data_IF_519412017692
#
_entry.id   IF_519412017692
#
_cell.length_a   1.000
_cell.length_b   1.000
_cell.length_c   1.000
_cell.angle_alpha   90.00
_cell.angle_beta   90.00
_cell.angle_gamma   90.00
#
_symmetry.space_group_name_H-M   'P 1'
#
loop_
_entity.id
_entity.type
_entity.pdbx_description
1 polymer ?
#
# COMPACT_ATOMS: atom_id res chain seq x y z
N UNK A 1 -3.33 18.30 -3.79
CA UNK A 1 -4.31 19.07 -5.47
C UNK A 1 -3.70 18.21 -6.90
N UNK A 2 -4.23 18.24 -7.55
CA UNK A 2 -3.96 17.82 -8.40
C UNK A 2 -5.09 18.41 -10.17
N UNK A 3 -4.52 17.97 -11.36
CA UNK A 3 -5.26 18.00 -12.36
C UNK A 3 -5.66 16.98 -12.83
N UNK A 4 -7.20 17.14 -13.05
CA UNK A 4 -7.86 15.74 -13.61
C UNK A 4 -7.72 15.75 -15.16
N UNK A 5 -7.48 15.10 -15.96
CA UNK A 5 -7.08 14.71 -17.16
C UNK A 5 -7.91 13.72 -17.75
N UNK A 6 -8.80 13.73 -18.45
CA UNK A 6 -9.40 12.02 -19.08
C UNK A 6 -9.00 12.52 -20.74
N UNK A 7 -7.74 11.48 -20.87
CA UNK A 7 -7.68 11.15 -22.41
C UNK A 7 -8.02 9.76 -23.12
N UNK A 8 -9.20 9.70 -22.25
CA UNK A 8 -9.58 8.20 -22.93
C UNK A 8 -10.82 8.77 -23.40
N UNK A 9 -11.50 7.75 -24.13
CA UNK A 9 -12.95 7.36 -24.86
C UNK A 9 -14.03 7.51 -23.94
N UNK A 10 -13.76 7.16 -22.50
CA UNK A 10 -14.68 6.63 -21.47
C UNK A 10 -15.16 8.43 -20.32
N UNK A 11 -15.42 8.70 -20.99
CA UNK A 11 -15.93 10.26 -20.11
C UNK A 11 -16.50 10.14 -19.12
N UNK A 12 -17.65 9.14 -18.92
CA UNK A 12 -18.51 8.66 -17.90
C UNK A 12 -18.04 8.13 -16.73
N UNK A 13 -17.02 7.46 -17.20
CA UNK A 13 -16.25 6.38 -15.95
C UNK A 13 -15.07 7.09 -15.76
N UNK A 14 -14.82 8.36 -16.56
CA UNK A 14 -13.39 9.36 -15.14
C UNK A 14 -14.37 10.35 -14.24
N UNK A 15 -15.67 10.24 -14.38
CA UNK A 15 -16.44 11.13 -13.77
C UNK A 15 -16.60 10.34 -12.23
N UNK A 16 -17.38 8.94 -12.59
CA UNK A 16 -17.45 8.46 -11.60
C UNK A 16 -16.25 8.16 -10.67
N UNK A 17 -14.86 7.77 -11.10
CA UNK A 17 -13.89 7.87 -10.42
C UNK A 17 -13.49 8.87 -9.56
N UNK A 18 -13.46 10.45 -10.38
CA UNK A 18 -13.06 11.52 -9.76
C UNK A 18 -14.78 11.75 -8.55
N UNK A 19 -16.15 11.26 -8.54
CA UNK A 19 -16.84 11.57 -7.64
C UNK A 19 -16.63 10.82 -6.47
N UNK A 20 -16.35 9.44 -6.81
CA UNK A 20 -16.61 8.55 -5.96
C UNK A 20 -14.67 8.66 -4.56
N UNK A 21 -14.00 9.05 -5.09
CA UNK A 21 -12.90 9.67 -4.77
C UNK A 21 -12.86 10.90 -3.81
N UNK A 22 -13.59 12.33 -4.80
CA UNK A 22 -13.91 13.11 -4.26
C UNK A 22 -12.92 14.15 -4.78
N UNK A 23 -12.57 14.04 -5.87
CA UNK A 23 -11.04 14.51 -6.57
C UNK A 23 -11.56 15.89 -6.99
N UNK A 24 -10.66 17.18 -7.06
CA UNK A 24 -10.96 18.26 -7.50
C UNK A 24 -10.15 18.73 -8.19
N UNK A 25 -10.20 19.36 -9.34
CA UNK A 25 -9.09 19.46 -10.37
C UNK A 25 -8.62 21.16 -9.83
N UNK A 26 -7.29 21.03 -9.62
CA UNK A 26 -6.87 22.15 -9.72
C UNK A 26 -5.80 22.53 -10.95
N UNK A 27 -5.71 23.57 -11.58
CA UNK A 27 -5.09 23.33 -13.16
C UNK A 27 -3.50 23.92 -12.75
N UNK A 28 -3.11 24.56 -11.57
CA UNK A 28 -1.82 25.06 -11.52
C UNK A 28 -0.82 23.73 -10.64
N UNK A 29 -1.76 22.69 -10.18
CA UNK A 29 -0.65 21.62 -10.26
C UNK A 29 -0.02 20.99 -10.75
N UNK A 30 1.23 20.81 -10.65
CA UNK A 30 2.52 19.99 -11.44
C UNK A 30 2.14 18.77 -11.40
N UNK A 31 1.24 18.00 -10.89
CA UNK A 31 0.46 16.71 -10.50
C UNK A 31 -0.74 16.38 -11.88
N UNK A 32 -0.87 15.66 -12.81
CA UNK A 32 -2.23 15.26 -12.53
C UNK A 32 -2.14 13.30 -12.79
N UNK A 33 -3.78 13.38 -12.07
CA UNK A 33 -4.00 12.33 -12.52
C UNK A 33 -5.00 12.19 -14.25
N UNK A 34 -4.29 11.08 -14.52
CA UNK A 34 -4.94 11.15 -16.35
C UNK A 34 -5.48 9.58 -16.45
N UNK A 35 -6.63 9.45 -16.99
CA UNK A 35 -7.28 8.29 -17.27
C UNK A 35 -6.91 8.35 -18.77
N UNK A 36 -6.19 7.54 -19.39
CA UNK A 36 -6.14 6.81 -20.68
C UNK A 36 -7.12 5.76 -20.77
N UNK A 37 -6.78 5.43 -22.64
CA UNK A 37 -7.61 3.78 -22.71
C UNK A 37 -7.24 2.53 -22.23
N UNK A 38 -6.03 2.96 -21.79
CA UNK A 38 -5.48 1.59 -20.77
C UNK A 38 -5.42 1.57 -19.31
N UNK A 39 -5.48 2.35 -18.69
CA UNK A 39 -5.15 2.52 -17.46
C UNK A 39 -5.43 3.88 -16.91
N UNK A 40 -5.37 4.05 -15.22
CA UNK A 40 -5.23 5.46 -14.74
C UNK A 40 -3.98 5.75 -14.15
N UNK A 41 -3.25 6.90 -14.30
CA UNK A 41 -1.93 7.00 -14.07
C UNK A 41 -1.83 8.68 -13.71
N UNK A 42 -0.40 8.48 -12.54
CA UNK A 42 -0.01 9.94 -12.10
C UNK A 42 0.87 10.61 -13.18
N UNK A 43 1.12 11.72 -13.33
CA UNK A 43 1.86 11.94 -13.99
C UNK A 43 2.40 13.64 -13.68
N UNK A 44 3.80 13.54 -13.82
CA UNK A 44 4.51 14.93 -13.06
C UNK A 44 4.81 16.10 -14.05
N UNK A 45 3.95 17.16 -14.66
CA UNK A 45 3.78 17.79 -15.60
C UNK A 45 5.04 18.37 -16.19
N UNK A 46 5.78 18.78 -15.11
CA UNK A 46 6.69 19.58 -15.53
C UNK A 46 8.50 18.94 -15.67
N UNK A 47 7.96 17.67 -15.02
CA UNK A 47 8.91 16.64 -15.45
C UNK A 47 8.30 15.37 -16.34
N UNK A 48 8.11 15.37 -17.61
CA UNK A 48 7.30 14.77 -17.85
C UNK A 48 7.82 13.41 -18.44
N UNK A 49 9.78 13.27 -18.32
CA UNK A 49 10.82 12.43 -18.95
C UNK A 49 10.81 11.71 -17.37
N UNK A 50 10.17 11.67 -16.07
CA UNK A 50 9.59 10.58 -15.55
C UNK A 50 9.24 9.17 -15.32
N UNK A 51 8.13 9.76 -17.01
CA UNK A 51 7.34 8.43 -17.39
C UNK A 51 6.21 8.69 -15.99
N UNK A 52 5.18 8.05 -16.24
CA UNK A 52 3.86 7.89 -15.37
C UNK A 52 3.92 6.91 -14.78
N UNK A 53 3.07 6.79 -13.48
CA UNK A 53 3.06 5.99 -12.31
C UNK A 53 1.53 5.57 -12.28
N UNK A 54 1.69 4.21 -12.34
CA UNK A 54 0.40 3.17 -12.31
C UNK A 54 0.61 2.07 -11.93
N UNK A 55 -0.49 1.53 -10.97
CA UNK A 55 -0.64 0.09 -10.17
C UNK A 55 -0.66 -0.26 -11.26
N UNK A 56 -0.17 -1.65 -11.17
CA UNK A 56 0.25 -2.87 -12.34
C UNK A 56 0.82 -3.78 -11.69
N UNK A 57 -0.28 -5.19 -11.19
CA UNK A 57 -0.12 -6.55 -10.99
C UNK A 57 0.39 -7.36 -11.77
N UNK A 58 -0.30 -7.21 -13.24
CA UNK A 58 -0.29 -8.32 -14.16
C UNK A 58 0.96 -8.17 -14.83
N UNK A 59 1.89 -6.74 -15.18
CA UNK A 59 2.99 -6.45 -15.89
C UNK A 59 4.19 -6.10 -15.03
N UNK A 60 5.41 -5.96 -15.75
CA UNK A 60 6.04 -5.43 -15.28
C UNK A 60 7.22 -5.75 -13.57
N UNK A 61 7.26 -4.87 -12.98
CA UNK A 61 8.52 -5.16 -11.67
C UNK A 61 6.94 -5.89 -10.91
N UNK A 62 6.17 -6.17 -10.69
CA UNK A 62 5.23 -6.81 -9.87
C UNK A 62 4.97 -8.39 -10.62
N UNK A 63 4.75 -8.54 -11.55
CA UNK A 63 4.95 -9.64 -12.80
C UNK A 63 6.13 -10.37 -12.35
N UNK A 64 7.56 -9.70 -12.36
CA UNK A 64 8.60 -10.07 -12.36
C UNK A 64 8.98 -10.79 -10.60
N UNK A 65 8.07 -9.91 -9.90
CA UNK A 65 8.59 -10.31 -8.38
C UNK A 65 7.86 -11.66 -7.72
N UNK A 66 6.25 -11.62 -8.62
CA UNK A 66 5.88 -12.78 -8.59
C UNK A 66 6.55 -14.18 -9.15
N UNK A 67 6.76 -13.89 -10.55
CA UNK A 67 7.87 -15.23 -10.83
C UNK A 67 9.08 -15.59 -10.40
N UNK A 68 9.90 -14.27 -9.85
CA UNK A 68 11.43 -14.94 -9.74
C UNK A 68 11.46 -13.89 -8.15
N UNK A 69 10.89 -13.67 -7.47
CA UNK A 69 11.21 -13.25 -6.40
C UNK A 69 11.46 -14.03 -5.49
N UNK A 70 11.54 -13.56 -4.08
CA UNK A 70 11.86 -14.68 -3.11
C UNK A 70 10.81 -15.29 -2.26
N UNK A 71 9.74 -14.98 -2.90
CA UNK A 71 8.62 -16.05 -2.20
C UNK A 71 8.46 -15.55 -0.54
N UNK A 72 8.26 -16.50 0.31
CA UNK A 72 8.33 -16.80 1.58
C UNK A 72 9.33 -16.38 2.10
N UNK A 73 10.88 -16.10 1.41
CA UNK A 73 12.22 -15.24 1.59
C UNK A 73 12.32 -14.37 2.16
N UNK A 74 11.54 -13.58 0.95
CA UNK A 74 11.19 -12.09 1.31
C UNK A 74 10.62 -11.35 2.78
N UNK A 75 11.16 -10.38 3.19
CA UNK A 75 11.66 -10.10 4.56
C UNK A 75 9.93 -9.98 5.23
N UNK A 76 9.30 -9.39 4.04
CA UNK A 76 7.51 -8.54 4.63
C UNK A 76 6.89 -9.99 5.06
N UNK A 77 7.39 -11.26 4.23
CA UNK A 77 7.08 -12.52 4.61
C UNK A 77 6.81 -12.99 5.43
N UNK A 78 8.29 -13.32 6.15
CA UNK A 78 8.88 -13.22 7.28
C UNK A 78 8.25 -12.82 8.55
N UNK A 79 8.50 -11.38 8.50
CA UNK A 79 7.53 -10.06 9.45
C UNK A 79 6.25 -10.63 9.82
N UNK A 80 5.58 -10.62 9.02
CA UNK A 80 4.00 -11.33 9.24
C UNK A 80 3.61 -12.47 9.77
N UNK A 81 4.93 -13.35 9.26
CA UNK A 81 5.00 -14.65 9.84
C UNK A 81 4.25 -15.81 9.61
N UNK A 82 4.75 -15.98 8.32
CA UNK A 82 4.12 -16.69 7.35
C UNK A 82 5.14 -18.03 7.72
N UNK A 83 4.24 -19.52 8.04
CA UNK A 83 4.84 -20.77 8.29
C UNK A 83 4.48 -21.63 7.93
N UNK A 84 5.07 -22.80 6.99
CA UNK A 84 4.46 -23.74 6.28
C UNK A 84 3.28 -23.76 5.55
N UNK A 85 2.53 -23.81 5.76
CA UNK A 85 1.02 -23.66 5.27
C UNK A 85 0.05 -22.89 5.55
N UNK A 86 0.50 -21.99 6.97
CA UNK A 86 -0.12 -21.26 7.54
C UNK A 86 -0.13 -19.73 7.14
N UNK A 87 -1.16 -19.16 6.56
CA UNK A 87 -0.98 -17.85 6.09
C UNK A 87 -1.88 -17.03 6.62
N UNK A 88 -1.39 -16.01 7.16
CA UNK A 88 -2.15 -14.92 8.17
C UNK A 88 -3.08 -14.07 7.52
N UNK A 89 -4.28 -14.02 7.87
CA UNK A 89 -4.65 -13.12 7.40
C UNK A 89 -4.17 -11.10 8.01
N UNK A 90 -4.12 -10.54 6.73
CA UNK A 90 -3.57 -9.27 7.03
C UNK A 90 -4.65 -8.04 6.49
N UNK A 91 -4.34 -6.87 7.43
CA UNK A 91 -4.53 -5.30 7.23
C UNK A 91 -3.74 -4.63 6.98
N UNK A 92 -3.21 -4.54 5.62
CA UNK A 92 -2.21 -3.74 4.99
C UNK A 92 -2.67 -2.32 5.70
N UNK A 93 -2.60 -1.57 6.28
CA UNK A 93 -3.04 -0.34 6.83
C UNK A 93 -2.53 1.28 5.89
N UNK A 94 -1.96 0.86 5.06
CA UNK A 94 -0.44 2.02 4.55
C UNK A 94 -0.36 1.42 2.92
N UNK A 95 -1.61 0.93 2.60
CA UNK A 95 -1.40 0.23 0.86
C UNK A 95 -0.77 0.61 0.00
N UNK A 96 -0.78 1.91 0.18
CA UNK A 96 0.10 2.60 -1.02
C UNK A 96 -0.18 1.96 -2.58
N UNK A 97 1.11 1.87 -3.13
CA UNK A 97 0.62 1.23 -4.54
C UNK A 97 0.64 -0.16 -4.35
N UNK A 98 0.25 -0.65 -3.33
CA UNK A 98 -0.06 -1.83 -2.96
C UNK A 98 1.00 -3.31 -3.21
N UNK A 99 2.30 -2.58 -3.39
CA UNK A 99 3.25 -3.77 -3.21
C UNK A 99 3.73 -4.93 -2.59
N UNK A 100 3.63 -4.42 -1.38
CA UNK A 100 4.18 -5.14 -0.49
C UNK A 100 2.91 -6.32 -0.08
N UNK A 101 1.56 -5.86 -0.08
CA UNK A 101 -0.03 -6.85 -0.25
C UNK A 101 0.46 -7.91 -1.18
N UNK A 102 0.65 -7.05 -2.43
CA UNK A 102 0.80 -8.33 -3.92
C UNK A 102 1.74 -9.40 -3.21
N UNK A 103 2.77 -9.21 -2.88
CA UNK A 103 3.69 -10.14 -2.58
C UNK A 103 2.87 -11.29 -1.57
N UNK A 104 2.44 -10.28 -0.16
CA UNK A 104 1.31 -11.47 0.43
C UNK A 104 0.61 -12.27 0.34
N UNK A 105 -0.44 -11.60 -1.09
CA UNK A 105 -1.51 -12.06 -1.64
C UNK A 105 -1.15 -13.75 -2.54
N UNK A 106 0.02 -13.17 -3.22
CA UNK A 106 0.96 -14.22 -4.23
C UNK A 106 1.04 -15.17 -3.78
N UNK A 107 1.50 -15.36 -2.31
CA UNK A 107 2.06 -16.19 -1.62
C UNK A 107 0.87 -16.88 -0.74
N UNK A 108 -0.13 -16.37 -0.67
CA UNK A 108 -1.22 -16.92 -0.43
C UNK A 108 -2.33 -16.38 1.20
N UNK A 109 -1.75 -14.97 1.34
CA UNK A 109 -2.48 -14.26 2.64
C UNK A 109 -3.39 -13.96 1.93
N UNK A 110 -4.35 -13.50 2.74
CA UNK A 110 -5.62 -12.70 2.41
C UNK A 110 -5.23 -11.60 2.99
N UNK A 111 -5.28 -9.91 2.35
CA UNK A 111 -5.09 -8.77 2.45
C UNK A 111 -5.86 -8.08 2.41
N UNK A 112 -6.66 -6.91 3.27
CA UNK A 112 -7.48 -6.22 3.17
C UNK A 112 -6.51 -4.96 3.11
N UNK A 113 -6.78 -3.96 2.17
CA UNK A 113 -5.86 -2.67 1.77
C UNK A 113 -6.71 -1.45 2.38
N UNK A 114 -6.13 -0.46 3.05
CA UNK A 114 -6.62 0.67 3.52
C UNK A 114 -5.38 1.65 3.25
N UNK A 115 -6.23 2.88 2.35
CA UNK A 115 -5.02 4.05 1.89
C UNK A 115 -6.09 5.23 1.88
N UNK A 116 -5.25 6.08 2.70
CA UNK A 116 -6.11 7.78 2.90
C UNK A 116 -6.30 8.18 2.27
N UNK A 117 -5.14 8.18 1.27
CA UNK A 117 -4.71 9.64 -0.33
C UNK A 117 -6.09 8.90 -0.92
N UNK A 118 -6.54 9.87 -1.40
CA UNK A 118 -7.82 9.43 -2.56
C UNK A 118 -7.15 9.64 -3.62
N UNK A 119 -5.94 10.17 -4.59
CA UNK A 119 -5.37 9.63 -5.52
C UNK A 119 -4.76 8.60 -5.80
N UNK A 120 -4.50 7.76 -4.71
CA UNK A 120 -3.72 7.03 -4.43
C UNK A 120 -4.43 5.18 -4.35
N UNK A 121 -6.06 6.00 -3.92
CA UNK A 121 -6.85 5.01 -3.34
C UNK A 121 -7.51 4.80 -4.88
N UNK A 122 -7.62 5.86 -5.97
CA UNK A 122 -7.77 5.22 -7.08
C UNK A 122 -6.98 4.71 -8.43
N UNK A 123 -5.63 5.44 -8.08
CA UNK A 123 -4.81 4.32 -8.81
C UNK A 123 -4.76 3.12 -8.36
N UNK A 124 -4.71 2.24 -7.30
CA UNK A 124 -4.78 1.42 -6.39
C UNK A 124 -5.73 0.53 -6.98
N UNK A 125 -7.38 1.27 -7.27
CA UNK A 125 -8.47 0.62 -7.74
C UNK A 125 -8.84 -0.08 -8.66
N UNK A 126 -7.63 0.98 -9.59
CA UNK A 126 -7.93 0.84 -11.64
C UNK A 126 -6.99 -0.71 -11.45
N UNK A 127 -5.61 -0.69 -10.57
CA UNK A 127 -4.96 -1.52 -10.83
C UNK A 127 -5.01 -2.70 -9.92
N UNK A 128 -6.33 -2.64 -9.33
CA UNK A 128 -6.87 -3.84 -8.38
C UNK A 128 -8.21 -4.42 -9.55
N UNK A 129 -8.52 -3.88 -10.42
CA UNK A 129 -9.39 -3.79 -11.17
C UNK A 129 -9.17 -4.73 -12.45
N UNK A 130 -8.06 -4.33 -13.42
CA UNK A 130 -7.27 -4.70 -14.45
C UNK A 130 -6.60 -5.98 -13.69
N UNK A 131 -6.40 -5.98 -12.24
CA UNK A 131 -5.91 -7.69 -12.42
C UNK A 131 -6.76 -8.43 -11.93
N UNK A 132 -8.05 -8.25 -11.47
CA UNK A 132 -9.42 -9.11 -11.05
C UNK A 132 -9.79 -9.82 -12.49
N UNK A 133 -9.45 -8.90 -13.69
CA UNK A 133 -9.84 -8.92 -14.78
C UNK A 133 -8.69 -10.12 -15.58
N UNK A 134 -7.92 -10.10 -15.19
CA UNK A 134 -6.48 -10.84 -16.01
C UNK A 134 -6.48 -12.56 -15.75
N UNK A 135 -6.33 -13.27 -16.77
CA UNK A 135 -6.33 -14.31 -16.97
C UNK A 135 -5.68 -15.15 -15.65
N UNK A 136 -4.68 -14.98 -15.85
CA UNK A 136 -3.60 -15.62 -15.06
C UNK A 136 -3.25 -15.26 -13.39
N UNK A 137 -3.79 -14.03 -13.18
CA UNK A 137 -3.68 -13.69 -11.52
C UNK A 137 -5.06 -13.44 -11.15
N UNK A 138 -6.10 -13.20 -11.55
CA UNK A 138 -7.66 -12.59 -11.30
C UNK A 138 -8.02 -13.42 -10.40
N UNK A 139 -8.33 -14.89 -10.53
CA UNK A 139 -8.64 -15.56 -9.18
C UNK A 139 -8.20 -15.27 -7.95
N UNK A 140 -6.83 -15.67 -7.85
CA UNK A 140 -6.33 -15.37 -6.53
C UNK A 140 -6.13 -13.66 -5.86
N UNK A 141 -6.54 -12.74 -6.98
CA UNK A 141 -6.16 -11.60 -6.59
C UNK A 141 -7.78 -11.43 -6.10
N UNK A 142 -8.71 -11.68 -7.02
CA UNK A 142 -10.07 -11.32 -6.03
C UNK A 142 -10.45 -12.21 -5.09
N UNK A 143 -9.80 -13.58 -4.55
CA UNK A 143 -9.98 -14.37 -2.92
C UNK A 143 -8.90 -13.49 -1.92
N UNK A 144 -8.03 -12.72 -2.16
CA UNK A 144 -7.08 -12.38 -1.27
C UNK A 144 -6.58 -10.81 -1.07
N UNK A 145 -7.32 -10.37 -1.94
CA UNK A 145 -6.49 -8.78 -2.34
C UNK A 145 -7.57 -7.61 -2.41
N UNK A 146 -8.59 -7.04 -1.35
CA UNK A 146 -9.59 -6.15 -1.55
C UNK A 146 -9.05 -5.12 -0.90
N UNK A 147 -9.69 -3.71 -1.49
CA UNK A 147 -9.36 -2.39 -1.24
C UNK A 147 -10.80 -2.24 -0.30
N UNK A 148 -10.66 -1.59 0.95
CA UNK A 148 -12.25 -1.23 1.57
C UNK A 148 -12.66 -0.31 1.68
N UNK A 149 -13.54 0.24 1.49
CA UNK A 149 -14.55 1.61 1.69
C UNK A 149 -13.90 2.56 2.96
N UNK A 150 -12.65 1.88 3.59
CA UNK A 150 -12.17 3.00 4.80
C UNK A 150 -10.84 3.95 4.55
N UNK A 151 -10.88 4.91 4.86
CA UNK A 151 -9.62 5.91 4.77
C UNK A 151 -8.37 5.80 6.11
N UNK A 152 -9.55 5.23 7.13
CA UNK A 152 -8.10 4.84 7.86
C UNK A 152 -8.53 3.62 8.80
N UNK A 153 -7.85 2.77 9.30
CA UNK A 153 -7.95 1.91 10.52
C UNK A 153 -8.81 2.08 11.48
N UNK A 154 -8.71 2.97 12.38
CA UNK A 154 -9.69 3.66 13.44
C UNK A 154 -10.85 3.21 12.87
N UNK A 155 -11.54 3.71 11.61
CA UNK A 155 -12.89 3.57 10.71
C UNK A 155 -13.57 1.85 10.93
N UNK A 156 -12.24 1.52 11.36
CA UNK A 156 -13.18 -0.46 11.41
C UNK A 156 -13.94 -0.94 11.90
N UNK A 157 -14.62 -1.48 12.54
CA UNK A 157 -15.00 -2.30 13.60
C UNK A 157 -13.59 -3.32 14.41
N UNK A 158 -13.43 -2.94 15.61
CA UNK A 158 -12.30 -3.62 16.50
C UNK A 158 -12.54 -5.05 17.01
N UNK A 159 -14.26 -5.07 16.51
CA UNK A 159 -14.62 -6.63 17.13
C UNK A 159 -14.65 -7.43 15.59
N UNK A 160 -15.34 -7.05 15.07
CA UNK A 160 -15.90 -7.61 13.63
C UNK A 160 -14.49 -7.74 12.88
N UNK A 161 -13.88 -6.84 12.59
CA UNK A 161 -13.07 -6.96 11.32
C UNK A 161 -11.45 -7.25 11.45
N UNK A 162 -11.15 -8.01 12.41
CA UNK A 162 -9.85 -7.90 13.26
C UNK A 162 -8.77 -8.62 12.07
N UNK A 163 -7.33 -9.15 11.81
CA UNK A 163 -6.88 -9.50 11.53
C UNK A 163 -5.63 -10.52 12.27
N UNK A 164 -5.21 -11.46 11.35
CA UNK A 164 -4.04 -11.67 12.43
C UNK A 164 -2.80 -10.99 12.81
N UNK A 165 -2.47 -10.26 11.34
CA UNK A 165 -1.37 -8.92 11.00
C UNK A 165 -2.33 -7.98 11.21
N UNK A 166 -1.75 -6.32 11.19
CA UNK A 166 -1.86 -5.50 10.95
C UNK A 166 -0.25 -5.05 10.50
N UNK A 167 -0.26 -4.63 9.46
CA UNK A 167 1.00 -3.95 8.85
C UNK A 167 1.13 -2.93 8.59
N UNK A 168 1.93 -1.82 8.84
CA UNK A 168 2.10 -0.25 8.75
C UNK A 168 3.65 -0.43 7.91
N UNK A 169 3.36 0.07 6.68
CA UNK A 169 4.81 0.96 6.11
C UNK A 169 4.41 2.25 5.53
N UNK A 170 4.19 3.41 7.12
CA UNK A 170 3.58 4.79 6.85
C UNK A 170 4.93 5.39 5.93
N UNK A 171 4.78 6.50 5.20
CA UNK A 171 6.02 7.18 4.57
C UNK A 171 6.92 8.14 5.44
N UNK A 172 7.84 7.62 5.94
CA UNK A 172 9.18 8.44 6.53
C UNK A 172 9.79 9.32 6.11
N UNK A 173 10.17 10.49 6.78
CA UNK A 173 10.84 11.70 5.97
C UNK A 173 11.87 11.32 5.88
N UNK A 174 12.47 11.12 4.63
CA UNK A 174 13.75 10.64 3.93
C UNK A 174 14.93 11.85 4.59
N UNK A 175 16.49 11.13 5.01
CA UNK A 175 17.44 12.82 5.31
C UNK A 175 17.42 12.65 3.61
N UNK A 176 17.77 14.04 3.14
CA UNK A 176 17.87 14.37 2.22
C UNK A 176 19.18 14.02 1.11
N UNK A 177 19.79 12.97 1.94
CA UNK A 177 21.24 12.68 0.88
C UNK A 177 20.95 11.09 0.36
N UNK A 178 20.19 10.70 0.02
CA UNK A 178 19.90 9.19 -1.02
C UNK A 178 20.07 10.30 -2.46
N UNK A 179 20.89 9.98 -3.14
CA UNK A 179 21.15 10.43 -4.80
C UNK A 179 20.38 8.76 -5.26
N UNK A 180 19.42 7.76 -4.66
CA UNK A 180 19.06 7.20 -5.38
C UNK A 180 17.78 6.72 -4.85
N UNK A 181 16.82 7.39 -4.45
CA UNK A 181 15.21 7.30 -4.38
C UNK A 181 15.11 7.42 -5.78
N UNK A 182 14.09 6.28 -6.07
CA UNK A 182 13.64 5.98 -7.67
C UNK A 182 12.91 6.98 -7.72
N UNK A 183 12.93 7.65 -9.84
CA UNK A 183 12.01 8.67 -10.16
C UNK A 183 11.03 8.73 -9.66
N UNK A 184 9.91 7.38 -9.61
CA UNK A 184 8.29 7.07 -9.08
C UNK A 184 8.16 7.28 -7.88
N UNK A 185 9.13 7.02 -6.95
CA UNK A 185 9.39 7.40 -5.33
C UNK A 185 9.17 9.14 -4.96
N UNK A 186 9.88 9.77 -5.45
CA UNK A 186 10.12 11.00 -5.65
C UNK A 186 8.81 11.83 -6.36
N UNK A 187 8.29 11.17 -7.18
CA UNK A 187 6.74 11.68 -7.52
C UNK A 187 5.53 11.61 -6.38
N UNK A 188 5.76 10.09 -5.85
CA UNK A 188 4.77 9.85 -5.39
C UNK A 188 4.79 10.21 -3.84
N UNK A 189 6.21 10.62 -3.10
CA UNK A 189 6.13 11.60 -2.00
C UNK A 189 5.64 13.29 -2.26
N UNK A 190 5.75 13.87 -3.37
CA UNK A 190 5.37 14.99 -3.91
C UNK A 190 3.78 15.06 -3.71
N UNK A 191 3.11 14.08 -4.29
CA UNK A 191 2.15 13.89 -3.89
C UNK A 191 1.40 13.42 -2.20
N UNK A 192 2.07 12.67 -2.22
CA UNK A 192 1.71 11.80 -0.69
C UNK A 192 2.23 12.77 1.01
N UNK A 193 3.23 13.55 0.42
CA UNK A 193 3.89 13.83 1.62
C UNK A 193 4.46 12.65 2.85
N UNK A 194 5.19 13.41 4.09
CA UNK A 194 5.47 12.20 4.67
C UNK A 194 4.16 12.35 5.73
N UNK A 195 3.91 10.77 6.32
CA UNK A 195 3.20 10.39 7.48
C UNK A 195 3.62 11.18 8.84
N UNK A 196 3.08 12.06 9.36
CA UNK A 196 3.78 12.63 10.27
C UNK A 196 3.06 12.59 11.58
N UNK A 197 1.72 11.87 11.03
CA UNK A 197 0.97 11.33 12.47
C UNK A 197 0.51 10.35 11.98
N UNK A 198 1.81 9.52 11.66
CA UNK A 198 1.73 7.95 11.46
C UNK A 198 1.59 6.97 13.26
N UNK A 199 1.91 7.57 14.06
CA UNK A 199 1.98 7.40 15.30
C UNK A 199 0.24 6.98 15.95
N UNK A 200 -0.38 7.63 15.23
CA UNK A 200 -1.71 7.90 15.20
C UNK A 200 -2.24 6.10 14.83
N UNK A 201 -1.73 5.63 14.41
CA UNK A 201 -2.30 4.16 13.66
C UNK A 201 -1.91 3.07 14.62
N UNK A 202 -0.93 3.54 15.38
CA UNK A 202 -0.05 2.25 16.31
C UNK A 202 -1.47 1.58 17.34
N UNK A 203 -2.25 2.44 18.17
CA UNK A 203 -3.26 2.11 19.37
C UNK A 203 -4.53 1.19 18.11
N UNK A 204 -4.91 1.47 17.00
CA UNK A 204 -5.78 1.14 16.22
C UNK A 204 -5.12 -0.24 15.84
N UNK A 205 -4.02 -0.14 14.81
CA UNK A 205 -3.48 -1.51 14.86
C UNK A 205 -3.24 -2.68 15.98
N UNK A 206 -2.83 -2.20 17.03
CA UNK A 206 -2.76 -3.00 18.16
C UNK A 206 -3.99 -3.41 18.58
N UNK A 207 -5.46 -2.63 18.53
CA UNK A 207 -7.03 -3.35 18.44
C UNK A 207 -7.38 -4.29 17.56
N UNK A 208 -6.90 -4.42 16.37
CA UNK A 208 -7.29 -4.89 14.99
C UNK A 208 -6.52 -6.22 15.35
N UNK A 209 -5.02 -6.54 15.25
CA UNK A 209 -4.00 -7.18 15.33
C UNK A 209 -4.09 -8.71 15.92
N UNK A 210 -4.89 -9.66 15.76
CA UNK A 210 -5.28 -10.87 16.72
C UNK A 210 -3.85 -11.40 17.24
N UNK A 211 -2.75 -11.32 16.72
CA UNK A 211 -1.08 -12.05 16.54
C UNK A 211 -0.38 -10.98 16.60
N UNK A 212 -0.17 -10.11 16.07
CA UNK A 212 1.07 -9.21 15.99
C UNK A 212 0.49 -8.34 15.11
N UNK A 213 0.87 -6.43 14.81
CA UNK A 213 1.15 -5.44 14.60
C UNK A 213 2.90 -5.24 14.03
N UNK A 214 3.09 -5.56 12.81
CA UNK A 214 4.20 -5.49 12.00
C UNK A 214 4.43 -3.71 11.29
N UNK A 215 5.62 -3.22 11.62
CA UNK A 215 5.58 -1.74 11.18
C UNK A 215 7.03 -1.53 10.45
N UNK A 216 6.78 -1.51 9.03
CA UNK A 216 8.37 -1.49 8.57
C UNK A 216 8.63 0.33 8.35
N UNK A 217 9.99 0.16 8.77
CA UNK A 217 10.54 1.44 9.14
C UNK A 217 11.90 1.69 8.02
N UNK A 218 12.77 2.37 7.98
CA UNK A 218 14.15 3.28 8.00
C UNK A 218 14.65 2.35 9.04
N UNK A 219 16.08 1.62 8.94
CA UNK A 219 16.66 1.51 10.08
C UNK A 219 17.26 2.09 11.32
N UNK A 220 17.49 3.58 10.40
CA UNK A 220 17.48 4.48 11.33
C UNK A 220 16.31 5.35 12.23
N UNK A 221 15.23 4.97 11.80
CA UNK A 221 13.78 5.65 12.44
C UNK A 221 13.53 4.90 13.80
N UNK A 222 13.20 6.35 14.73
CA UNK A 222 12.69 5.74 15.72
C UNK A 222 11.34 4.91 15.71
N UNK A 223 11.54 4.00 17.07
CA UNK A 223 10.37 3.12 17.24
C UNK A 223 9.10 3.90 16.67
N UNK A 224 7.71 3.49 16.29
CA UNK A 224 6.29 4.04 15.67
C UNK A 224 6.06 4.10 17.35
N UNK A 225 5.66 5.77 17.99
CA UNK A 225 4.49 5.89 19.26
C UNK A 225 5.78 5.49 20.29
N UNK A 226 7.32 5.44 20.06
CA UNK A 226 8.26 5.52 21.21
C UNK A 226 7.88 4.13 21.72
N UNK A 227 7.35 3.19 20.85
CA UNK A 227 7.11 1.72 21.48
C UNK A 227 8.28 0.68 21.23
N UNK A 228 8.49 0.39 22.13
CA UNK A 228 9.78 -1.31 21.25
C UNK A 228 9.22 -2.08 21.52
N UNK A 229 9.59 -2.75 20.25
CA UNK A 229 9.16 -3.79 19.59
C UNK A 229 8.92 -4.80 19.94
N UNK A 230 9.01 -6.12 20.31
CA UNK A 230 9.15 -7.82 20.82
C UNK A 230 10.33 -8.04 20.17
N UNK A 231 10.38 -7.81 19.11
CA UNK A 231 11.92 -8.07 18.04
C UNK A 231 11.73 -7.41 16.89
N UNK A 232 12.97 -7.08 16.36
CA UNK A 232 13.24 -6.44 14.76
C UNK A 232 13.42 -7.49 14.49
N UNK A 233 13.49 -7.13 12.71
CA UNK A 233 14.17 -8.15 11.27
C UNK A 233 14.56 -6.75 11.09
N UNK A 234 15.95 -6.84 11.07
CA UNK A 234 16.44 -6.01 9.97
C UNK A 234 16.82 -6.01 8.83
N UNK A 235 16.77 -5.63 7.12
CA UNK A 235 17.30 -5.90 6.50
C UNK A 235 18.03 -4.87 5.72
N UNK A 236 19.27 -4.72 4.65
CA UNK A 236 19.69 -3.88 4.42
C UNK A 236 19.65 -2.50 4.28
N UNK A 237 17.74 -2.46 4.09
CA UNK A 237 17.57 -0.54 3.92
C UNK A 237 16.78 -0.62 4.75
N UNK A 238 15.88 -1.35 5.51
CA UNK A 238 14.69 -1.71 6.53
C UNK A 238 14.68 -2.28 7.43
N UNK A 239 13.79 -2.18 8.40
CA UNK A 239 13.74 -2.33 9.83
C UNK A 239 12.37 -2.56 9.84
N UNK A 240 11.81 -4.42 10.43
CA UNK A 240 10.29 -4.89 10.54
C UNK A 240 10.74 -4.64 12.07
N UNK A 241 9.93 -3.66 12.62
CA UNK A 241 9.54 -3.85 13.91
C UNK A 241 8.22 -4.70 14.16
N UNK A 242 8.41 -5.80 15.07
CA UNK A 242 7.45 -6.78 15.14
C UNK A 242 6.65 -6.13 16.60
N UNK A 243 5.52 -6.40 17.31
CA UNK A 243 4.67 -6.19 18.50
C UNK A 243 3.70 -7.26 18.46
N UNK A 244 4.17 -8.03 19.43
CA UNK A 244 3.04 -9.16 19.19
C UNK A 244 1.69 -8.83 20.33
N UNK A 245 0.71 -9.42 19.51
CA UNK A 245 -0.90 -9.49 20.75
C UNK A 245 -0.67 -10.44 21.63
N UNK A 246 -0.27 -9.60 23.30
CA UNK A 246 -0.79 -10.66 23.92
C UNK A 246 -1.91 -11.17 24.01
N UNK A 247 -2.32 -12.41 23.97
CA UNK A 247 -3.43 -12.83 24.84
C UNK A 247 -3.68 -12.51 25.94
N UNK A 248 -4.67 -11.71 26.42
CA UNK A 248 -4.98 -11.82 28.40
C UNK A 248 -5.58 -13.66 28.22
N UNK A 249 -4.88 -14.17 28.50
CA UNK A 249 -5.16 -15.65 29.03
C UNK A 249 -6.39 -15.88 30.26
N UNK A 250 -7.41 -15.57 29.05
CA UNK A 250 -8.11 -16.47 30.57
C UNK A 250 -8.16 -17.68 31.00
#
# INVERSE_FOLDING_TARGET
>A
MIQLINESAQKENFQEICDKWQLTHQSESPLALVLTDKRLELRKLDEPKLGAIAVDFVEGVMAHRRKFGGGRGEAVAKAVGIKGKDFPTVIDATAGLGRDAFVLAAIGCKVRLVERHPVVAALLEDGLARAYADAEIGKFMQERMQLVAVSHIAQLDYEKEQADVVYLDPMYPHKQKSALVKKEMRVFQHLVGADLDADSLFLPAKALARKRVVVKRPDYAPFMADMKPDFSHTTKNHRFDIYLSHQSGN
#
